data_IF_454329780289
#
_entry.id   IF_454329780289
#
_cell.length_a   1.000
_cell.length_b   1.000
_cell.length_c   1.000
_cell.angle_alpha   90.00
_cell.angle_beta   90.00
_cell.angle_gamma   90.00
#
_symmetry.space_group_name_H-M   'P 1'
#
loop_
_entity.id
_entity.type
_entity.pdbx_description
1 polymer ?
#
# COMPACT_ATOMS: atom_id res chain seq x y z
N UNK A 1 18.47 18.08 30.25
CA UNK A 1 18.52 17.71 28.65
C UNK A 1 17.77 16.94 28.74
N UNK A 2 16.40 17.82 27.51
CA UNK A 2 15.62 16.52 26.95
C UNK A 2 16.45 15.63 25.67
N UNK A 3 16.52 14.64 25.94
CA UNK A 3 16.44 13.48 24.46
C UNK A 3 15.48 13.82 23.47
N UNK A 4 15.89 14.06 22.66
CA UNK A 4 14.79 14.05 21.56
C UNK A 4 15.12 12.56 21.23
N UNK A 5 13.43 11.81 21.61
CA UNK A 5 13.81 10.63 20.97
C UNK A 5 13.54 10.79 19.62
N UNK A 6 14.11 10.25 18.31
CA UNK A 6 14.21 10.01 17.30
C UNK A 6 12.78 9.13 16.83
N UNK A 7 11.56 8.79 17.00
CA UNK A 7 10.41 8.17 16.38
C UNK A 7 11.13 7.71 15.46
N UNK A 8 10.69 6.49 15.13
CA UNK A 8 11.21 5.59 13.51
C UNK A 8 10.11 6.12 13.35
N UNK A 9 10.72 6.57 11.19
CA UNK A 9 10.01 6.59 10.08
C UNK A 9 9.02 5.81 10.03
N UNK A 10 7.51 6.16 9.25
CA UNK A 10 7.20 5.08 8.88
C UNK A 10 7.70 4.47 7.27
N UNK A 11 7.23 2.86 7.36
CA UNK A 11 7.41 2.24 6.00
C UNK A 11 6.86 3.21 4.65
N UNK A 12 7.20 3.05 3.65
CA UNK A 12 6.23 3.78 2.52
C UNK A 12 4.98 2.53 2.18
N UNK A 13 4.62 1.47 2.34
CA UNK A 13 3.76 0.55 2.60
C UNK A 13 2.78 1.06 3.91
N UNK A 14 3.20 1.46 4.92
CA UNK A 14 2.33 2.58 5.97
C UNK A 14 1.98 3.94 5.48
N UNK A 15 2.64 4.57 4.92
CA UNK A 15 2.59 5.98 4.04
C UNK A 15 1.61 5.39 2.92
N UNK A 16 1.75 5.01 2.21
CA UNK A 16 0.63 4.37 1.28
C UNK A 16 -0.82 4.01 1.76
N UNK A 17 -0.96 2.94 3.21
CA UNK A 17 -2.43 2.75 3.70
C UNK A 17 -2.35 3.99 4.52
N UNK A 18 -1.95 5.08 4.49
CA UNK A 18 -2.14 6.28 5.40
C UNK A 18 -2.71 7.12 4.02
N UNK A 19 -2.60 7.10 2.87
CA UNK A 19 -2.93 8.30 2.11
C UNK A 19 -4.10 7.87 1.20
N UNK A 20 -4.09 6.20 1.14
CA UNK A 20 -4.97 5.71 0.46
C UNK A 20 -6.11 4.44 0.67
N UNK A 21 -5.66 4.38 2.22
CA UNK A 21 -6.88 3.49 2.68
C UNK A 21 -7.87 3.55 2.59
N UNK A 22 -8.70 4.51 2.61
CA UNK A 22 -10.00 5.02 2.63
C UNK A 22 -10.81 3.98 1.34
N UNK A 23 -10.29 3.85 0.13
CA UNK A 23 -10.42 3.45 -0.78
C UNK A 23 -9.73 2.31 -1.55
N UNK A 24 -8.66 1.77 -0.81
CA UNK A 24 -7.98 0.90 -1.08
C UNK A 24 -7.51 -0.32 0.03
N UNK A 25 -7.42 -1.67 0.08
CA UNK A 25 -7.04 -2.37 1.44
C UNK A 25 -5.60 -2.61 0.07
N UNK A 26 -4.38 -2.23 1.24
CA UNK A 26 -3.29 -2.47 0.54
C UNK A 26 -2.00 -3.97 1.82
N UNK A 27 -2.15 -4.84 1.16
CA UNK A 27 -0.90 -5.85 1.57
C UNK A 27 0.15 -6.43 0.51
N UNK A 28 0.69 -7.27 1.29
CA UNK A 28 2.17 -7.84 0.14
C UNK A 28 1.82 -9.01 0.32
N UNK A 29 1.87 -9.92 -0.73
CA UNK A 29 1.30 -11.58 -1.40
C UNK A 29 2.33 -12.59 -0.30
N UNK A 30 1.94 -13.36 -0.03
CA UNK A 30 2.42 -14.48 0.95
C UNK A 30 2.44 -15.74 0.24
N UNK A 31 3.59 -16.35 -0.19
CA UNK A 31 3.20 -17.17 -0.93
C UNK A 31 2.95 -18.39 -0.35
N UNK A 32 3.05 -19.75 -0.90
CA UNK A 32 2.94 -21.30 0.41
C UNK A 32 4.33 -21.32 0.22
N UNK A 33 4.87 -20.82 -0.26
CA UNK A 33 6.64 -21.25 0.44
C UNK A 33 7.24 -20.37 1.41
N UNK A 34 6.41 -19.17 1.93
CA UNK A 34 6.16 -18.16 3.13
C UNK A 34 7.42 -17.24 2.66
N UNK A 35 7.56 -17.36 1.20
CA UNK A 35 8.36 -16.04 0.73
C UNK A 35 6.99 -15.00 0.59
N UNK A 36 7.97 -13.47 0.74
CA UNK A 36 6.83 -12.05 0.08
C UNK A 36 6.61 -12.67 -1.26
N UNK A 37 5.07 -12.55 -2.31
CA UNK A 37 5.31 -12.14 -3.35
C UNK A 37 5.22 -10.73 -3.70
N UNK A 38 4.41 -10.25 -4.84
CA UNK A 38 3.63 -8.64 -5.28
C UNK A 38 3.02 -8.01 -4.44
N UNK A 39 3.30 -6.83 -4.31
CA UNK A 39 2.15 -5.85 -3.64
C UNK A 39 1.00 -5.71 -4.46
N UNK A 40 -0.22 -5.72 -3.40
CA UNK A 40 -1.36 -5.70 -4.08
C UNK A 40 -2.12 -4.50 -3.52
N UNK A 41 -3.21 -3.91 -4.11
CA UNK A 41 -4.41 -3.04 -3.73
C UNK A 41 -5.34 -3.51 -4.30
N UNK A 42 -6.44 -3.21 -3.46
CA UNK A 42 -7.70 -3.90 -3.80
C UNK A 42 -9.03 -2.91 -3.31
N UNK A 43 -9.66 -2.45 -4.43
CA UNK A 43 -10.60 -1.51 -3.84
C UNK A 43 -11.46 -2.01 -2.36
N UNK A 44 -11.44 -0.93 -1.62
CA UNK A 44 -12.41 -1.56 -0.18
C UNK A 44 -13.91 -2.40 -0.54
N UNK A 45 -15.02 -2.71 0.05
CA UNK A 45 -16.26 -3.13 -0.20
C UNK A 45 -17.08 -2.25 -0.59
N UNK A 46 -16.92 -1.45 0.33
CA UNK A 46 -17.52 -0.18 0.03
C UNK A 46 -17.35 0.89 -1.35
N UNK A 47 -16.59 0.45 -2.57
CA UNK A 47 -16.19 1.27 -3.29
C UNK A 47 -17.16 0.86 -4.45
N UNK A 48 -17.47 1.63 -5.22
CA UNK A 48 -18.21 1.66 -6.41
C UNK A 48 -17.65 0.74 -7.49
N UNK A 49 -16.72 0.65 -7.72
CA UNK A 49 -16.13 -0.20 -8.53
C UNK A 49 -15.26 -0.85 -7.84
N UNK A 50 -15.10 -2.57 -8.31
CA UNK A 50 -14.40 -3.68 -7.89
C UNK A 50 -12.93 -3.32 -8.87
N UNK A 51 -11.58 -3.13 -8.38
CA UNK A 51 -10.45 -3.20 -9.05
C UNK A 51 -9.14 -3.39 -8.11
N UNK A 52 -8.21 -4.42 -8.72
CA UNK A 52 -7.39 -5.17 -8.34
C UNK A 52 -6.10 -4.47 -8.83
N UNK A 53 -4.84 -3.44 -8.11
CA UNK A 53 -3.52 -3.43 -8.77
C UNK A 53 -3.00 -4.11 -8.65
N UNK A 54 -1.87 -4.99 -9.00
CA UNK A 54 -0.57 -6.00 -8.60
C UNK A 54 0.67 -5.33 -9.09
N UNK A 55 1.77 -5.05 -8.12
CA UNK A 55 2.90 -4.61 -8.59
C UNK A 55 4.00 -5.39 -8.09
N UNK A 56 5.55 -5.43 -8.91
CA UNK A 56 6.68 -6.22 -8.02
C UNK A 56 7.23 -5.59 -6.97
N UNK A 57 6.63 -4.26 -6.67
CA UNK A 57 7.51 -3.49 -5.70
C UNK A 57 6.15 -2.36 -5.34
N UNK A 58 6.71 -1.87 -4.46
CA UNK A 58 5.94 -0.87 -3.32
C UNK A 58 5.85 0.35 -4.40
N UNK A 59 7.24 0.73 -4.83
CA UNK A 59 7.45 2.00 -5.98
C UNK A 59 6.67 1.86 -6.94
N UNK A 60 6.44 0.64 -7.83
CA UNK A 60 5.42 0.75 -8.91
C UNK A 60 4.22 0.95 -8.54
N UNK A 61 3.41 -0.08 -7.32
CA UNK A 61 2.14 -0.01 -6.87
C UNK A 61 1.85 1.30 -6.56
N UNK A 62 2.58 2.23 -6.16
CA UNK A 62 2.39 3.93 -5.74
C UNK A 62 2.41 4.34 -6.81
N UNK A 63 3.01 4.22 -8.19
CA UNK A 63 2.50 4.89 -9.28
C UNK A 63 1.66 4.30 -9.38
N UNK A 64 1.09 3.22 -9.49
CA UNK A 64 -0.38 2.94 -10.37
C UNK A 64 -1.91 3.16 -9.38
N UNK A 65 -1.34 3.49 -7.64
CA UNK A 65 -2.20 4.09 -7.23
C UNK A 65 -2.86 5.63 -8.05
N UNK A 66 -1.51 6.40 -7.79
CA UNK A 66 -1.61 7.70 -8.13
C UNK A 66 -1.94 8.38 -9.44
N UNK A 67 -2.25 6.98 -10.89
CA UNK A 67 -2.53 6.84 -12.09
C UNK A 67 -4.40 7.16 -11.78
N UNK A 68 -4.27 5.87 -11.12
CA UNK A 68 -5.95 5.56 -10.92
C UNK A 68 -6.89 6.92 -9.91
N UNK A 69 -5.95 7.00 -9.30
CA UNK A 69 -6.63 8.81 -8.53
C UNK A 69 -6.56 9.66 -9.18
N UNK A 70 -5.79 9.92 -10.56
CA UNK A 70 -5.97 10.85 -11.31
C UNK A 70 -7.32 10.54 -12.30
N UNK A 71 -7.78 9.46 -12.67
CA UNK A 71 -8.97 9.37 -13.45
C UNK A 71 -10.25 9.89 -12.78
#
# INVERSE_FOLDING_TARGET
>A
MIATVETPRPSQAEELRAEYGDRWDIWREVLPTGRHGDWLAETVPAAPEHAVLRASSIDELARLLREEDAQ
#
